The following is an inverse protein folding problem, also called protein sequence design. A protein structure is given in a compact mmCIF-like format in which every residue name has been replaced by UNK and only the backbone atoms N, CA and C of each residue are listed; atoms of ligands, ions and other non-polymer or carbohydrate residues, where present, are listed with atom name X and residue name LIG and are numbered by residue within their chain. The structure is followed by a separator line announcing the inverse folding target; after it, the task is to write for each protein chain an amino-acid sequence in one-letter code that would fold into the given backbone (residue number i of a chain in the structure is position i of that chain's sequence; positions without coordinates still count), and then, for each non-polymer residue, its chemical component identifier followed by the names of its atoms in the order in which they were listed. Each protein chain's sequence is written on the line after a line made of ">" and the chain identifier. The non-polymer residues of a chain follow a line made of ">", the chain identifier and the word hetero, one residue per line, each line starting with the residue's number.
data_IF_363803485425
#
_entry.id   IF_363803485425
#
_cell.length_a   1.000
_cell.length_b   1.000
_cell.length_c   1.000
_cell.angle_alpha   90.00
_cell.angle_beta   90.00
_cell.angle_gamma   90.00
#
_symmetry.space_group_name_H-M   'P 1'
#
loop_
_entity.id
_entity.type
_entity.pdbx_description
1 polymer ?
#
# COMPACT_ATOMS: atom_id res chain seq x y z
N UNK A 1 16.32 12.82 -3.80
CA UNK A 1 16.05 11.39 -3.38
C UNK A 1 14.52 11.45 -3.73
N UNK A 2 13.66 11.16 -4.01
CA UNK A 2 12.51 11.04 -4.66
C UNK A 2 11.75 10.37 -2.99
N UNK A 3 10.35 10.18 -3.67
CA UNK A 3 9.19 9.50 -2.58
C UNK A 3 9.52 8.48 -3.14
N UNK A 4 9.27 6.72 -2.53
CA UNK A 4 8.70 5.56 -3.21
C UNK A 4 7.18 5.33 -2.69
N UNK A 5 6.39 5.18 -3.72
CA UNK A 5 4.61 5.62 -3.81
C UNK A 5 4.37 3.82 -3.18
N UNK A 6 4.39 3.46 -2.35
CA UNK A 6 3.89 1.13 -2.27
C UNK A 6 3.17 1.06 -1.97
N UNK A 7 2.11 1.87 -2.56
CA UNK A 7 0.71 1.11 -2.61
C UNK A 7 -0.49 2.26 -3.71
N UNK A 8 -0.18 1.05 -5.01
CA UNK A 8 -1.06 2.35 -6.54
C UNK A 8 -1.62 0.80 -6.89
N UNK A 9 -2.90 1.55 -8.15
CA UNK A 9 -3.59 0.87 -8.52
C UNK A 9 -3.01 0.93 -9.91
N UNK A 10 -1.71 1.05 -10.52
CA UNK A 10 -1.30 1.78 -12.08
C UNK A 10 -0.87 0.62 -13.23
N UNK A 11 -1.28 -0.60 -12.34
CA UNK A 11 -1.46 -1.78 -13.19
C UNK A 11 -2.55 -1.63 -14.47
N UNK A 12 -2.46 -1.56 -15.81
CA UNK A 12 -4.12 -1.37 -16.75
C UNK A 12 -4.34 -2.45 -16.75
N UNK A 13 -5.71 -2.18 -16.76
CA UNK A 13 -7.37 -2.91 -17.02
C UNK A 13 -6.97 -4.49 -16.20
N UNK A 14 -6.87 -4.47 -14.83
CA UNK A 14 -6.51 -5.75 -13.65
C UNK A 14 -7.49 -5.22 -12.77
N UNK A 15 -7.97 -4.17 -12.32
CA UNK A 15 -8.47 -4.25 -11.22
C UNK A 15 -9.48 -2.76 -11.46
N UNK A 16 -10.15 -2.00 -10.35
CA UNK A 16 -10.66 -0.79 -10.79
C UNK A 16 -9.14 0.43 -10.40
N UNK A 17 -8.71 0.13 -11.01
CA UNK A 17 -7.69 1.17 -11.03
C UNK A 17 -7.40 1.49 -12.32
N UNK A 18 -6.58 1.72 -12.87
CA UNK A 18 -6.00 2.39 -14.32
C UNK A 18 -6.83 1.91 -15.34
N UNK A 19 -7.75 2.06 -16.42
CA UNK A 19 -8.66 1.43 -17.32
C UNK A 19 -7.53 0.81 -18.64
N UNK A 20 -6.61 1.31 -18.70
CA UNK A 20 -5.47 1.35 -19.83
C UNK A 20 -4.21 1.61 -19.87
N UNK A 21 -3.68 1.99 -20.82
CA UNK A 21 -1.89 1.80 -20.93
C UNK A 21 -1.91 3.47 -20.68
N UNK A 22 -2.49 4.03 -21.24
CA UNK A 22 -2.49 5.75 -21.09
C UNK A 22 -2.81 6.59 -19.89
N UNK A 23 -3.80 5.93 -19.36
CA UNK A 23 -4.52 5.99 -17.99
C UNK A 23 -3.21 5.68 -17.03
N UNK A 24 -2.19 4.19 -17.10
CA UNK A 24 -1.16 4.08 -16.13
C UNK A 24 -0.27 5.05 -16.17
N UNK A 25 0.01 5.37 -17.87
CA UNK A 25 1.19 6.77 -18.10
C UNK A 25 0.94 7.79 -17.54
N UNK A 26 -0.18 8.17 -17.64
CA UNK A 26 -0.92 9.71 -16.39
C UNK A 26 -0.54 9.25 -14.96
N UNK A 27 -1.19 8.60 -14.44
CA UNK A 27 -0.41 8.37 -12.90
C UNK A 27 0.94 8.22 -13.13
N UNK A 28 1.92 7.83 -13.65
CA UNK A 28 3.29 8.13 -13.67
C UNK A 28 3.30 9.07 -13.37
N UNK A 29 2.89 10.12 -14.52
CA UNK A 29 3.21 11.30 -14.97
C UNK A 29 2.85 11.89 -13.51
N UNK A 30 1.88 12.03 -12.56
CA UNK A 30 1.62 12.70 -11.53
C UNK A 30 2.39 11.68 -10.54
N UNK A 31 2.98 10.62 -10.17
CA UNK A 31 3.79 10.24 -9.74
C UNK A 31 5.24 11.17 -9.39
N UNK A 32 5.75 11.21 -10.92
CA UNK A 32 6.98 12.38 -11.10
C UNK A 32 6.61 13.30 -10.26
N UNK A 33 5.61 14.35 -10.76
CA UNK A 33 5.32 15.77 -10.74
C UNK A 33 4.92 15.78 -8.75
N UNK A 34 4.68 14.65 -8.37
CA UNK A 34 4.89 14.18 -6.94
C UNK A 34 6.37 13.72 -6.12
N UNK A 35 7.18 14.24 -7.26
CA UNK A 35 8.62 13.81 -6.72
C UNK A 35 9.11 12.50 -6.27
N UNK A 36 8.04 11.67 -6.53
CA UNK A 36 7.99 9.99 -6.35
C UNK A 36 8.95 9.71 -7.52
N UNK A 37 9.91 8.43 -7.33
CA UNK A 37 10.98 8.14 -7.66
C UNK A 37 11.10 6.69 -8.21
N UNK A 38 10.07 5.84 -7.60
CA UNK A 38 9.54 4.40 -7.73
C UNK A 38 8.27 4.34 -7.04
N UNK A 39 7.64 3.40 -7.64
CA UNK A 39 5.92 3.01 -7.44
C UNK A 39 6.15 1.25 -7.34
N UNK A 40 5.67 0.83 -6.44
CA UNK A 40 5.09 -0.42 -6.23
C UNK A 40 3.35 -0.50 -6.73
N UNK A 41 3.21 -1.05 -7.87
CA UNK A 41 2.05 -1.88 -8.39
C UNK A 41 1.39 -2.58 -7.34
N UNK A 42 0.43 -2.49 -6.71
CA UNK A 42 -0.47 -3.49 -5.92
C UNK A 42 -1.82 -3.95 -6.13
N UNK A 43 -2.06 -4.06 -7.62
CA UNK A 43 -3.35 -4.33 -7.99
C UNK A 43 -4.35 -5.07 -6.74
N UNK A 44 -5.50 -5.14 -6.56
CA UNK A 44 -6.13 -6.04 -5.73
C UNK A 44 -6.16 -7.47 -5.71
N UNK A 45 -6.19 -7.88 -4.81
CA UNK A 45 -6.23 -9.49 -5.31
C UNK A 45 -7.45 -9.85 -4.74
N UNK A 46 -8.76 -10.34 -4.53
CA UNK A 46 -9.57 -10.94 -3.86
C UNK A 46 -9.86 -12.52 -4.05
N UNK A 47 -9.50 -13.33 -3.25
CA UNK A 47 -9.48 -14.64 -3.22
C UNK A 47 -10.93 -15.31 -2.80
N UNK A 48 -12.17 -14.36 -3.01
CA UNK A 48 -13.68 -15.02 -3.35
C UNK A 48 -14.20 -14.79 -4.92
N UNK A 49 -13.08 -13.84 -5.51
CA UNK A 49 -13.77 -13.46 -6.98
C UNK A 49 -12.22 -14.20 -7.99
N UNK A 50 -11.17 -14.11 -7.03
CA UNK A 50 -9.61 -14.40 -8.21
C UNK A 50 -9.31 -15.70 -8.01
N UNK A 51 -9.09 -16.78 -9.30
CA UNK A 51 -8.07 -17.88 -8.73
C UNK A 51 -6.57 -17.36 -8.83
N UNK A 52 -5.56 -17.88 -8.44
CA UNK A 52 -4.38 -17.21 -7.78
C UNK A 52 -3.40 -17.14 -8.75
N UNK A 53 -3.20 -18.22 -9.86
CA UNK A 53 -2.19 -18.32 -10.81
C UNK A 53 -2.58 -17.34 -11.82
N UNK A 54 -4.14 -17.72 -12.35
CA UNK A 54 -4.84 -16.65 -13.23
C UNK A 54 -4.75 -15.33 -12.87
N UNK A 55 -4.80 -15.12 -11.56
CA UNK A 55 -4.61 -13.58 -11.25
C UNK A 55 -3.58 -12.91 -11.41
N UNK A 56 -2.09 -13.72 -10.60
CA UNK A 56 -0.72 -13.13 -11.07
C UNK A 56 -0.31 -13.38 -12.72
N UNK A 57 -0.80 -14.57 -13.14
CA UNK A 57 -0.65 -14.56 -14.88
C UNK A 57 -1.14 -13.18 -15.30
N UNK A 58 -2.51 -12.48 -15.06
CA UNK A 58 -3.49 -11.33 -15.98
C UNK A 58 -2.39 -10.30 -15.50
N UNK A 59 -2.12 -10.13 -13.97
CA UNK A 59 -1.15 -8.72 -13.36
C UNK A 59 0.36 -8.72 -13.54
N UNK A 60 0.85 -10.20 -14.27
CA UNK A 60 1.92 -9.63 -14.52
C UNK A 60 2.03 -9.59 -15.99
N UNK A 61 0.96 -10.00 -16.89
CA UNK A 61 1.22 -9.66 -18.42
C UNK A 61 0.52 -8.36 -18.43
N UNK A 62 0.44 -7.31 -17.82
CA UNK A 62 0.00 -5.93 -17.59
C UNK A 62 1.47 -4.91 -17.43
N UNK A 63 1.74 -5.70 -16.15
CA UNK A 63 2.94 -5.38 -15.62
C UNK A 63 4.30 -5.22 -16.30
N UNK A 64 4.63 -6.33 -17.32
CA UNK A 64 5.49 -6.18 -18.60
C UNK A 64 5.36 -5.54 -19.61
N UNK A 65 3.60 -5.26 -20.05
CA UNK A 65 3.15 -4.61 -20.91
C UNK A 65 3.46 -3.06 -20.58
N UNK A 66 3.51 -2.44 -19.38
CA UNK A 66 3.82 -1.08 -18.50
C UNK A 66 5.12 -0.74 -18.32
N UNK A 67 5.76 -1.91 -18.04
CA UNK A 67 7.32 -1.63 -18.14
C UNK A 67 7.97 -1.58 -19.76
N UNK A 68 7.65 -2.46 -20.62
CA UNK A 68 7.73 -2.26 -21.79
C UNK A 68 7.38 -0.62 -22.67
N UNK A 69 6.25 -0.49 -22.41
CA UNK A 69 5.69 1.02 -22.64
C UNK A 69 6.81 2.12 -22.44
N UNK A 70 6.87 2.53 -20.69
CA UNK A 70 7.44 3.46 -20.31
C UNK A 70 9.22 3.38 -20.36
N UNK A 71 10.05 1.92 -20.95
CA UNK A 71 11.06 1.78 -20.85
C UNK A 71 12.27 2.86 -21.65
N UNK A 72 11.77 4.06 -22.38
CA UNK A 72 12.41 5.68 -22.83
C UNK A 72 11.73 6.11 -22.65
N UNK A 73 10.88 6.55 -21.43
CA UNK A 73 10.31 7.50 -20.79
C UNK A 73 11.24 7.96 -19.23
N UNK A 74 11.26 9.12 -18.95
CA UNK A 74 11.99 9.44 -17.74
C UNK A 74 10.53 9.56 -16.89
N UNK A 75 10.19 8.03 -16.49
CA UNK A 75 9.32 7.76 -15.50
C UNK A 75 9.32 6.80 -14.37
N UNK A 76 9.15 7.53 -13.05
CA UNK A 76 9.16 6.47 -11.71
C UNK A 76 9.55 5.35 -12.49
N UNK A 77 10.73 4.29 -11.77
CA UNK A 77 10.54 2.82 -11.72
C UNK A 77 9.35 2.34 -11.15
N UNK A 78 9.12 1.18 -11.34
CA UNK A 78 7.88 0.60 -11.27
C UNK A 78 8.30 -1.28 -10.66
N UNK A 79 7.83 -1.15 -9.77
CA UNK A 79 8.22 -2.70 -8.80
C UNK A 79 6.16 -2.95 -8.73
N UNK A 80 6.48 -4.75 -8.45
CA UNK A 80 5.48 -5.76 -8.71
C UNK A 80 5.08 -5.95 -6.94
N UNK A 81 3.60 -6.21 -6.36
CA UNK A 81 3.16 -6.84 -5.72
C UNK A 81 1.90 -6.75 -5.70
N UNK A 82 1.12 -6.82 -4.62
CA UNK A 82 -0.41 -6.77 -4.64
C UNK A 82 -1.43 -6.72 -3.35
N UNK A 83 -2.31 -5.52 -3.83
CA UNK A 83 -2.95 -5.67 -2.15
C UNK A 83 -3.97 -6.65 -1.80
N UNK A 84 -3.33 -7.31 -0.83
CA UNK A 84 -4.58 -8.78 -0.78
C UNK A 84 -5.59 -8.53 -0.02
N UNK A 85 -6.52 -9.11 -0.38
CA UNK A 85 -7.73 -8.49 0.71
C UNK A 85 -7.45 -9.49 1.35
N UNK A 86 -7.87 -9.49 3.11
CA UNK A 86 -7.84 -10.07 3.99
C UNK A 86 -9.07 -11.34 3.87
N UNK A 87 -8.71 -12.72 3.66
CA UNK A 87 -10.15 -14.03 3.87
C UNK A 87 -9.18 -14.50 5.14
N UNK A 88 -9.97 -15.61 5.41
CA UNK A 88 -10.26 -16.64 6.70
C UNK A 88 -9.33 -18.06 6.64
N UNK A 89 -8.34 -18.21 7.15
CA UNK A 89 -7.21 -18.99 7.51
C UNK A 89 -5.95 -18.21 6.65
N UNK A 90 -5.99 -16.72 5.97
CA UNK A 90 -4.83 -16.18 5.34
C UNK A 90 -3.20 -16.81 6.60
N UNK A 91 -3.62 -16.77 7.69
CA UNK A 91 -2.05 -17.15 8.30
C UNK A 91 -1.56 -18.22 8.36
N UNK A 92 -2.53 -19.19 7.24
CA UNK A 92 -2.10 -20.61 7.17
C UNK A 92 -1.64 -20.91 5.17
N UNK A 93 -1.81 -19.65 4.61
CA UNK A 93 -1.90 -20.08 3.15
C UNK A 93 -0.67 -20.33 2.98
N UNK A 94 -0.51 -21.17 2.19
CA UNK A 94 1.08 -21.58 1.33
C UNK A 94 1.78 -21.03 0.46
N UNK A 95 0.71 -20.48 -0.52
CA UNK A 95 1.47 -19.62 -1.54
C UNK A 95 0.80 -18.21 -1.26
N UNK A 96 1.02 -17.48 -0.26
CA UNK A 96 1.25 -16.31 0.55
C UNK A 96 2.34 -15.41 -0.40
N UNK A 97 3.40 -15.98 -0.21
CA UNK A 97 4.41 -15.64 -0.82
C UNK A 97 4.48 -14.76 -1.72
N UNK A 98 3.56 -15.38 -2.86
CA UNK A 98 3.76 -15.01 -3.81
C UNK A 98 2.97 -14.05 -4.15
N UNK A 99 1.96 -13.14 -3.32
CA UNK A 99 1.11 -12.22 -3.46
C UNK A 99 2.08 -10.91 -2.73
N UNK A 100 3.60 -11.40 -1.78
CA UNK A 100 4.26 -10.13 -1.68
C UNK A 100 4.77 -9.11 -2.34
N UNK A 101 5.17 -8.41 -2.35
CA UNK A 101 6.16 -7.39 -2.95
C UNK A 101 6.49 -8.50 -3.44
N UNK A 102 7.68 -7.98 -4.99
CA UNK A 102 8.21 -8.70 -5.59
C UNK A 102 10.17 -8.59 -5.02
N UNK A 103 10.71 -9.88 -4.86
CA UNK A 103 11.74 -9.40 -4.18
C UNK A 103 12.22 -9.50 -2.40
N UNK A 104 10.69 -9.83 -1.71
CA UNK A 104 10.51 -9.89 -0.69
C UNK A 104 9.59 -10.58 0.23
N UNK A 105 9.64 -10.57 1.76
CA UNK A 105 8.41 -10.74 2.38
C UNK A 105 8.11 -9.86 3.05
N UNK A 106 7.48 -9.10 1.98
CA UNK A 106 5.99 -8.06 2.66
C UNK A 106 4.95 -7.97 1.97
N UNK A 107 3.82 -8.29 2.61
CA UNK A 107 2.50 -7.93 2.17
C UNK A 107 1.77 -6.80 2.54
N UNK A 108 1.62 -6.54 1.44
CA UNK A 108 0.20 -5.39 1.54
C UNK A 108 -1.41 -5.60 1.79
N UNK A 109 -1.52 -6.01 2.73
CA UNK A 109 -3.02 -6.65 3.58
C UNK A 109 -4.26 -5.45 3.58
N UNK A 110 -5.21 -5.78 2.96
CA UNK A 110 -6.38 -4.77 3.38
C UNK A 110 -7.25 -5.65 4.28
N UNK A 111 -7.68 -5.07 5.22
CA UNK A 111 -8.88 -5.80 6.15
C UNK A 111 -9.98 -4.60 5.80
N UNK A 112 -11.57 -5.58 6.09
CA UNK A 112 -12.70 -5.35 5.45
C UNK A 112 -13.40 -4.21 6.63
N UNK A 113 -13.11 -3.31 5.64
CA UNK A 113 -13.80 -1.78 5.97
C UNK A 113 -15.31 -1.08 6.26
N UNK A 114 -15.82 -2.05 5.44
CA UNK A 114 -17.80 -2.12 5.22
C UNK A 114 -18.48 -3.73 6.47
N UNK A 115 -17.17 -3.99 6.45
CA UNK A 115 -17.60 -5.48 7.50
C UNK A 115 -17.08 -5.07 8.68
N UNK A 116 -17.59 -5.49 10.18
CA UNK A 116 -16.75 -5.47 11.23
C UNK A 116 -16.17 -6.28 11.13
N UNK A 117 -14.61 -5.56 12.03
CA UNK A 117 -13.76 -6.42 12.54
C UNK A 117 -13.76 -7.82 13.59
N UNK A 118 -12.68 -8.69 13.18
CA UNK A 118 -13.31 -9.72 14.25
C UNK A 118 -11.80 -9.96 14.83
N UNK A 119 -12.06 -10.57 16.39
CA UNK A 119 -10.56 -10.63 17.34
C UNK A 119 -9.93 -11.77 16.47
N UNK A 120 -10.23 -12.76 15.74
CA UNK A 120 -10.00 -13.99 15.02
C UNK A 120 -9.13 -13.69 14.26
N UNK A 121 -9.54 -12.48 13.18
CA UNK A 121 -9.44 -11.96 12.38
C UNK A 121 -7.52 -10.87 12.36
N UNK A 122 -7.89 -10.05 13.74
CA UNK A 122 -6.88 -9.44 14.23
C UNK A 122 -5.70 -10.45 14.48
N UNK A 123 -5.92 -11.42 15.17
CA UNK A 123 -4.90 -12.66 15.68
C UNK A 123 -3.88 -13.45 14.55
N UNK A 124 -4.88 -13.57 13.06
CA UNK A 124 -4.64 -13.95 12.24
C UNK A 124 -3.12 -12.97 11.30
N UNK A 125 -3.59 -11.88 11.43
CA UNK A 125 -2.51 -10.80 10.56
C UNK A 125 -1.35 -11.04 11.53
N UNK A 126 -1.57 -10.73 13.00
CA UNK A 126 -0.26 -11.60 14.02
C UNK A 126 0.47 -12.12 13.38
N UNK A 127 -0.83 -13.64 13.27
CA UNK A 127 0.51 -14.98 13.11
C UNK A 127 0.72 -14.84 11.41
N UNK A 128 0.87 -14.19 10.00
CA UNK A 128 1.26 -14.26 9.24
C UNK A 128 2.95 -13.85 9.27
N UNK A 129 3.32 -13.22 9.98
CA UNK A 129 4.69 -12.98 10.86
C UNK A 129 5.13 -14.25 11.09
N UNK A 130 4.30 -14.51 12.41
CA UNK A 130 5.30 -15.43 13.07
C UNK A 130 4.94 -17.23 12.37
N UNK A 131 4.26 -17.39 11.97
CA UNK A 131 3.73 -18.79 10.93
C UNK A 131 4.17 -19.04 9.58
N UNK A 132 4.12 -17.81 8.83
CA UNK A 132 4.80 -17.70 7.67
C UNK A 132 6.08 -16.89 7.49
N UNK A 133 6.62 -15.79 8.46
CA UNK A 133 7.94 -14.93 8.62
C UNK A 133 7.70 -13.44 7.26
N UNK A 134 6.22 -13.41 7.08
CA UNK A 134 5.96 -12.93 6.17
C UNK A 134 5.51 -11.20 6.85
N UNK A 135 6.10 -10.23 6.83
CA UNK A 135 5.85 -8.59 7.36
C UNK A 135 4.94 -8.09 6.55
N UNK A 136 3.64 -8.20 7.60
CA UNK A 136 2.55 -7.27 6.99
C UNK A 136 2.72 -5.80 7.23
N UNK A 137 2.20 -5.48 6.02
CA UNK A 137 1.39 -3.83 5.72
C UNK A 137 0.58 -3.60 6.17
N UNK A 138 -0.37 -3.14 7.13
CA UNK A 138 -1.78 -2.77 6.63
C UNK A 138 -2.08 -1.94 5.95
N UNK A 139 -3.02 -1.64 4.91
CA UNK A 139 -3.63 -0.53 4.01
C UNK A 139 -4.11 0.38 4.55
N UNK A 140 -4.29 1.01 4.26
CA UNK A 140 -5.20 3.11 4.58
C UNK A 140 -6.00 2.43 6.07
N UNK A 141 -4.75 2.40 7.17
CA UNK A 141 -5.35 2.30 8.66
C UNK A 141 -6.51 3.08 8.78
N UNK A 142 -6.65 3.84 8.89
CA UNK A 142 -7.22 5.28 9.14
C UNK A 142 -9.14 5.00 8.54
N UNK A 143 -9.03 4.01 7.36
CA UNK A 143 -10.71 3.70 7.02
C UNK A 143 -10.92 2.73 8.40
N UNK A 144 -10.22 1.93 8.87
CA UNK A 144 -10.64 1.57 9.93
C UNK A 144 -11.27 2.21 11.21
N UNK A 145 -11.46 3.49 11.56
CA UNK A 145 -11.67 4.22 12.37
C UNK A 145 -13.13 4.25 12.81
N UNK A 146 -13.91 3.90 12.37
CA UNK A 146 -15.57 3.62 12.63
C UNK A 146 -15.58 2.50 13.40
N UNK A 147 -14.31 1.02 13.56
CA UNK A 147 -14.55 -0.74 13.90
C UNK A 147 -14.47 -0.50 15.31
N UNK A 148 -15.61 -0.86 15.98
CA UNK A 148 -15.37 -1.29 17.47
C UNK A 148 -13.78 -1.43 17.67
N UNK A 149 -13.46 -2.43 17.28
CA UNK A 149 -11.76 -3.44 17.65
C UNK A 149 -10.92 -2.19 17.17
N UNK A 150 -11.05 -0.72 16.76
CA UNK A 150 -9.96 -0.33 16.16
C UNK A 150 -8.72 0.02 17.15
N UNK A 151 -9.44 0.40 18.42
CA UNK A 151 -8.62 0.69 19.41
C UNK A 151 -7.49 -0.99 19.87
N UNK A 152 -7.86 -2.09 19.68
CA UNK A 152 -7.55 -3.33 19.79
C UNK A 152 -6.46 -2.80 18.50
N UNK A 153 -6.45 -3.18 17.20
CA UNK A 153 -5.80 -3.18 16.00
C UNK A 153 -4.69 -1.98 16.09
N UNK A 154 -5.12 -0.41 16.80
CA UNK A 154 -4.12 0.05 17.60
C UNK A 154 -3.07 -0.02 18.48
N UNK A 155 -3.61 -0.72 19.55
CA UNK A 155 -2.54 -1.91 19.96
C UNK A 155 -1.97 -3.02 19.16
N UNK A 156 -2.04 -3.58 18.15
CA UNK A 156 -1.35 -4.62 17.93
C UNK A 156 -0.02 -3.71 16.75
N UNK A 157 -0.94 -2.74 15.82
CA UNK A 157 0.08 -1.59 15.20
C UNK A 157 1.57 -1.56 16.23
N UNK A 158 1.04 -0.85 17.29
CA UNK A 158 1.98 -0.22 18.44
C UNK A 158 3.60 -1.49 18.98
N UNK A 159 3.17 -2.60 18.85
CA UNK A 159 4.06 -3.52 19.09
C UNK A 159 5.50 -3.44 18.13
N UNK A 160 5.21 -3.26 16.57
CA UNK A 160 6.44 -2.85 15.57
C UNK A 160 6.49 -4.05 15.07
N UNK A 161 5.56 -5.34 14.71
CA UNK A 161 5.93 -6.05 13.78
C UNK A 161 5.35 -6.22 12.48
N UNK A 162 3.78 -5.12 12.89
CA UNK A 162 3.01 -4.85 11.47
C UNK A 162 3.01 -3.63 11.38
N UNK A 163 3.37 -2.96 10.33
CA UNK A 163 3.19 -1.68 10.04
C UNK A 163 1.66 -1.12 9.41
N UNK A 164 2.03 0.43 9.44
CA UNK A 164 0.56 0.74 9.05
C UNK A 164 1.14 1.69 7.89
N UNK A 165 -0.02 1.65 7.12
CA UNK A 165 -0.04 2.83 5.90
C UNK A 165 -0.80 3.35 5.82
N UNK A 166 -1.39 4.86 5.58
CA UNK A 166 -2.57 6.09 5.54
C UNK A 166 -2.27 6.31 3.91
N UNK A 167 -3.30 6.60 3.61
CA UNK A 167 -3.41 7.46 2.27
C UNK A 167 -3.41 8.89 2.81
N UNK A 168 -2.69 9.68 1.29
CA UNK A 168 -1.97 10.42 1.33
C UNK A 168 -3.24 11.49 0.82
N UNK A 169 -4.40 10.96 0.50
CA UNK A 169 -6.10 11.92 0.20
C UNK A 169 -6.42 12.02 1.86
N UNK A 170 -6.20 10.65 2.33
CA UNK A 170 -7.06 11.09 3.99
C UNK A 170 -6.16 11.70 5.13
N UNK A 171 -5.02 12.55 4.58
CA UNK A 171 -4.10 13.34 5.13
C UNK A 171 -4.70 15.09 4.74
N UNK A 172 -5.71 14.64 3.30
CA UNK A 172 -5.97 16.51 2.53
C UNK A 172 -7.69 16.35 3.28
N UNK A 173 -8.61 15.61 3.70
CA UNK A 173 -9.85 15.34 3.77
C UNK A 173 -9.99 15.75 5.16
N UNK A 174 -11.06 16.18 5.99
CA UNK A 174 -11.47 16.70 7.39
C UNK A 174 -11.89 15.93 7.77
N UNK A 175 -12.34 14.89 7.20
CA UNK A 175 -13.12 13.45 7.63
C UNK A 175 -12.25 12.62 8.20
N UNK A 176 -11.80 12.21 7.68
CA UNK A 176 -10.16 11.36 8.37
C UNK A 176 -8.86 12.17 8.98
N UNK A 177 -8.82 13.51 8.82
CA UNK A 177 -7.78 14.29 9.33
C UNK A 177 -7.53 13.97 10.77
N UNK A 178 -8.62 13.64 11.57
CA UNK A 178 -8.65 13.27 12.84
C UNK A 178 -7.94 12.30 13.66
N UNK A 179 -8.18 10.64 12.56
CA UNK A 179 -7.59 9.96 12.79
C UNK A 179 -6.00 9.92 12.02
N UNK A 180 -6.01 10.61 11.37
CA UNK A 180 -4.42 10.64 10.38
C UNK A 180 -3.92 11.43 11.69
N UNK A 181 -4.10 12.21 12.12
CA UNK A 181 -3.22 13.44 13.01
C UNK A 181 -2.93 12.14 14.26
N UNK A 182 -4.05 11.59 15.01
CA UNK A 182 -3.93 10.66 15.46
C UNK A 182 -2.63 9.38 15.73
N UNK A 183 -2.65 9.01 14.59
CA UNK A 183 -2.19 7.82 13.70
C UNK A 183 -0.89 8.16 13.87
N UNK A 184 -0.26 9.31 13.59
CA UNK A 184 0.91 9.73 13.42
C UNK A 184 1.12 10.39 14.44
N UNK A 185 0.70 11.07 15.49
CA UNK A 185 1.30 11.30 16.65
C UNK A 185 1.51 10.06 17.83
N UNK A 186 1.06 9.82 17.41
CA UNK A 186 1.07 8.14 17.98
C UNK A 186 2.76 6.99 17.62
N UNK A 187 2.63 7.65 16.65
CA UNK A 187 4.17 7.17 15.87
C UNK A 187 3.53 5.29 14.76
N UNK A 188 2.47 5.21 14.84
CA UNK A 188 1.62 4.36 13.69
C UNK A 188 1.41 4.35 12.39
N UNK A 189 2.00 5.23 12.04
CA UNK A 189 2.18 5.10 10.46
C UNK A 189 3.43 4.98 10.33
N UNK A 190 3.77 3.82 9.60
CA UNK A 190 5.35 3.55 8.59
C UNK A 190 5.30 4.17 7.23
N UNK A 191 4.03 4.71 6.81
CA UNK A 191 4.32 4.33 5.35
C UNK A 191 2.89 5.70 4.82
N UNK A 192 3.38 6.42 4.22
CA UNK A 192 1.97 6.96 3.74
C UNK A 192 1.78 7.41 1.81
N UNK A 193 1.11 6.62 0.91
CA UNK A 193 0.74 6.19 0.22
C UNK A 193 0.30 7.17 -1.10
N UNK A 194 -0.08 6.45 -2.24
CA UNK A 194 -1.09 7.33 -2.81
C UNK A 194 -2.62 6.86 -3.12
N UNK A 195 -2.30 5.07 -2.91
CA UNK A 195 -3.74 4.62 -3.10
C UNK A 195 -4.54 4.77 -4.20
N UNK A 196 -3.52 5.24 -5.41
CA UNK A 196 -4.36 6.18 -6.36
C UNK A 196 -4.89 5.08 -7.61
N UNK A 197 -6.11 5.40 -8.17
CA UNK A 197 -6.73 4.87 -9.29
C UNK A 197 -6.86 5.76 -10.69
N UNK A 198 -7.11 6.70 -10.52
CA UNK A 198 -7.06 7.42 -11.54
C UNK A 198 -6.41 8.59 -11.91
N UNK A 199 -6.14 9.36 -12.57
CA UNK A 199 -5.67 10.72 -12.85
C UNK A 199 -6.45 11.98 -12.33
N UNK A 200 -7.99 11.74 -12.46
CA UNK A 200 -8.94 12.72 -12.10
C UNK A 200 -9.68 12.49 -10.52
N UNK A 201 -9.85 11.25 -10.55
CA UNK A 201 -11.22 10.89 -9.61
C UNK A 201 -10.54 10.63 -8.15
N UNK A 202 -9.49 9.78 -8.31
CA UNK A 202 -7.95 9.03 -7.28
C UNK A 202 -6.76 9.47 -7.88
N UNK A 203 -6.62 10.74 -7.70
CA UNK A 203 -4.88 11.53 -8.25
C UNK A 203 -3.86 10.93 -7.29
N UNK A 204 -2.26 10.88 -7.14
CA UNK A 204 -1.44 11.10 -6.85
C UNK A 204 -1.32 12.43 -5.91
N UNK A 205 -1.44 12.08 -4.71
CA UNK A 205 -1.39 13.59 -3.74
C UNK A 205 -0.10 13.18 -2.49
N UNK A 206 0.79 12.45 -3.05
CA UNK A 206 1.87 12.86 -1.57
C UNK A 206 2.72 13.79 -1.43
N UNK A 207 2.94 14.37 -2.63
CA UNK A 207 4.03 16.16 -2.35
C UNK A 207 3.03 16.72 -1.15
N UNK A 208 1.17 16.80 -1.72
CA UNK A 208 0.74 18.03 -1.03
C UNK A 208 0.68 16.79 0.42
N UNK A 209 0.13 15.95 0.55
CA UNK A 209 0.27 15.22 1.54
C UNK A 209 1.11 15.23 2.99
N UNK A 210 2.41 15.34 2.45
CA UNK A 210 3.69 15.56 2.79
C UNK A 210 3.74 17.21 3.44
N UNK A 211 3.70 17.73 2.24
CA UNK A 211 3.25 19.24 2.98
C UNK A 211 2.80 19.85 3.63
N UNK A 212 1.67 18.51 4.11
CA UNK A 212 0.27 19.38 5.10
C UNK A 212 0.96 19.19 6.41
N UNK A 213 1.58 17.48 5.95
CA UNK A 213 1.95 17.31 7.68
C UNK A 213 2.91 17.66 8.51
N UNK A 214 4.41 18.27 7.26
CA UNK A 214 4.94 18.87 7.60
C UNK A 214 5.42 19.51 8.99
N UNK A 215 4.62 20.64 8.93
CA UNK A 215 4.97 21.46 10.18
C UNK A 215 4.90 20.75 11.66
N UNK A 216 4.18 20.29 11.31
CA UNK A 216 3.24 19.45 13.06
C UNK A 216 3.62 18.16 12.89
N UNK A 217 4.10 17.18 12.32
CA UNK A 217 4.48 15.88 12.22
C UNK A 217 6.54 15.63 11.33
N UNK A 218 6.80 16.68 11.20
CA UNK A 218 8.34 16.26 10.56
C UNK A 218 9.09 15.59 11.02
N UNK A 219 9.19 15.03 11.97
CA UNK A 219 10.33 13.66 12.94
C UNK A 219 9.57 12.30 12.58
N UNK A 220 8.13 12.65 12.23
CA UNK A 220 7.79 10.99 12.03
C UNK A 220 8.10 10.99 10.17
N UNK A 221 7.59 11.99 9.62
CA UNK A 221 7.83 11.81 8.24
C UNK A 221 9.34 11.82 7.68
N UNK A 222 10.18 12.13 8.46
CA UNK A 222 11.77 11.72 8.27
C UNK A 222 11.74 10.64 8.47
N UNK A 223 11.02 9.72 9.73
CA UNK A 223 10.69 7.95 10.07
C UNK A 223 10.07 7.34 8.54
N UNK A 224 9.32 8.09 8.51
CA UNK A 224 8.55 7.21 7.20
C UNK A 224 9.52 7.36 6.13
N UNK A 225 9.95 8.52 5.69
CA UNK A 225 10.77 8.32 4.18
C UNK A 225 11.80 7.47 4.23
N UNK A 226 12.61 7.11 5.81
CA UNK A 226 13.38 6.37 6.15
C UNK A 226 13.14 4.82 5.89
N UNK A 227 11.69 4.49 6.15
CA UNK A 227 11.31 3.40 5.86
C UNK A 227 10.99 3.30 4.97
N UNK A 228 10.39 4.15 3.42
CA UNK A 228 10.34 3.81 2.17
C UNK A 228 11.74 3.53 1.60
N UNK A 229 12.65 4.52 2.06
CA UNK A 229 14.16 4.32 2.02
C UNK A 229 14.52 2.39 1.55
N UNK A 230 14.22 2.08 3.02
CA UNK A 230 14.54 0.53 3.11
C UNK A 230 13.99 -0.19 2.16
N UNK A 231 12.74 0.21 2.19
CA UNK A 231 12.10 -1.10 1.15
C UNK A 231 12.21 -0.80 0.30
N UNK A 232 12.83 -0.04 -0.55
CA UNK A 232 13.23 0.62 -2.21
C UNK A 232 14.40 -0.26 -2.76
N UNK A 233 15.19 -0.10 -1.39
CA UNK A 233 16.66 -1.33 -0.81
C UNK A 233 16.58 -2.77 -0.88
N UNK A 234 15.83 -2.87 -0.22
CA UNK A 234 14.98 -4.28 -0.26
C UNK A 234 14.65 -4.87 -1.58
N UNK A 235 13.53 -4.34 -2.25
CA UNK A 235 13.55 -4.44 -2.96
C UNK A 235 14.54 -4.56 -4.63
N UNK A 236 15.52 -3.86 -4.39
CA UNK A 236 16.34 -4.14 -5.63
C UNK A 236 17.73 -4.81 -5.11
N UNK A 237 17.39 -5.44 -3.97
CA UNK A 237 18.59 -6.51 -2.88
C UNK A 237 19.88 -6.08 -2.66
N UNK A 238 19.59 -4.82 -2.12
CA UNK A 238 20.69 -3.73 -1.77
C UNK A 238 21.08 -3.78 -0.38
#
# INVERSE_FOLDING_TARGET
>A
MGYIDIHSHILPAVDDGAINIDEAIALLRQEKENDVSSVICTPHFYPEADELELHISKCRAAFENLKEAIKYEDLPSIFFGHEVQYFTGISKCADLDKLCIEGTHILLLELPFLLPLSEYMLREVENIDRDLGITVILAHVERYANDKLFKKLLKILSNGNIKGQINADSALREGSLKTVNKLLKRGLVSYIASDAHSPETRPVLIKKAFSALKDKYYSQLVTIKKNSDRLESKIKGE
#
